data_IF_942033166860
#
_entry.id   IF_942033166860
#
_cell.length_a   1.000
_cell.length_b   1.000
_cell.length_c   1.000
_cell.angle_alpha   90.00
_cell.angle_beta   90.00
_cell.angle_gamma   90.00
#
_symmetry.space_group_name_H-M   'P 1'
#
loop_
_entity.id
_entity.type
_entity.pdbx_description
1 polymer ?
#
# COMPACT_ATOMS: atom_id res chain seq x y z
N UNK A 1 -3.86 -1.97 -13.94
CA UNK A 1 -2.41 -2.39 -13.39
C UNK A 1 -2.87 -4.15 -13.75
N UNK A 2 -1.66 -4.45 -13.85
CA UNK A 2 -1.98 -6.05 -14.03
C UNK A 2 -2.95 -6.76 -13.02
N UNK A 3 -2.80 -6.15 -11.29
CA UNK A 3 -3.51 -6.77 -10.59
C UNK A 3 -4.83 -6.65 -10.63
N UNK A 4 -5.62 -5.61 -11.41
CA UNK A 4 -6.47 -5.26 -11.73
C UNK A 4 -7.38 -6.45 -12.43
N UNK A 5 -6.03 -6.56 -13.72
CA UNK A 5 -6.83 -7.57 -14.63
C UNK A 5 -6.96 -9.37 -13.75
N UNK A 6 -5.96 -9.89 -12.89
CA UNK A 6 -6.41 -10.72 -12.58
C UNK A 6 -7.12 -10.99 -11.19
N UNK A 7 -7.62 -10.00 -10.85
CA UNK A 7 -8.81 -9.45 -9.63
C UNK A 7 -10.47 -9.46 -10.43
N UNK A 8 -10.05 -8.88 -11.48
CA UNK A 8 -11.08 -9.20 -12.54
C UNK A 8 -11.79 -10.42 -13.23
N UNK A 9 -10.74 -11.28 -13.84
CA UNK A 9 -10.59 -12.41 -14.41
C UNK A 9 -10.77 -13.52 -13.22
N UNK A 10 -10.45 -13.27 -11.42
CA UNK A 10 -10.87 -14.69 -10.70
C UNK A 10 -11.54 -14.22 -9.51
N UNK A 11 -12.36 -13.37 -9.53
CA UNK A 11 -13.11 -12.46 -8.13
C UNK A 11 -14.40 -13.33 -7.71
N UNK A 12 -15.21 -14.00 -8.86
CA UNK A 12 -16.10 -15.13 -8.36
C UNK A 12 -15.46 -16.30 -8.50
N UNK A 13 -14.32 -16.57 -8.23
CA UNK A 13 -13.78 -17.85 -7.61
C UNK A 13 -12.64 -17.77 -6.54
N UNK A 14 -12.35 -16.64 -6.28
CA UNK A 14 -11.39 -16.38 -4.81
C UNK A 14 -11.48 -14.88 -4.53
N UNK A 15 -11.16 -14.93 -3.22
CA UNK A 15 -11.14 -13.51 -2.46
C UNK A 15 -9.79 -13.15 -2.91
N UNK A 16 -9.84 -11.69 -2.96
CA UNK A 16 -8.48 -10.72 -3.14
C UNK A 16 -8.75 -10.09 -1.96
N UNK A 17 -7.46 -9.53 -1.14
CA UNK A 17 -7.27 -8.53 -0.51
C UNK A 17 -5.61 -7.87 -0.80
N UNK A 18 -5.56 -6.96 -0.83
CA UNK A 18 -3.97 -5.68 -0.39
C UNK A 18 -4.05 -5.58 0.83
N UNK A 19 -2.86 -5.82 1.55
CA UNK A 19 -2.60 -5.30 2.41
C UNK A 19 -1.55 -4.45 2.20
N UNK A 20 -1.88 -3.01 3.07
CA UNK A 20 -0.90 -2.27 3.05
C UNK A 20 0.25 -2.10 4.54
N UNK A 21 1.45 -2.09 4.06
CA UNK A 21 2.48 -2.66 5.17
C UNK A 21 3.36 -0.97 5.28
N UNK A 22 4.13 -1.34 5.99
CA UNK A 22 4.78 -0.40 6.41
C UNK A 22 6.14 0.65 4.90
N UNK A 23 6.01 1.40 5.17
CA UNK A 23 6.78 2.04 4.07
C UNK A 23 7.88 1.82 3.61
N UNK A 24 9.03 1.02 3.12
CA UNK A 24 10.32 0.48 2.76
C UNK A 24 11.10 1.84 1.91
N UNK A 25 10.49 3.23 1.75
CA UNK A 25 11.16 4.35 1.24
C UNK A 25 10.51 5.45 1.90
N UNK A 26 10.38 5.58 3.49
CA UNK A 26 10.20 7.08 3.74
C UNK A 26 11.01 8.10 3.72
N UNK A 27 10.40 9.37 3.78
CA UNK A 27 11.33 10.59 3.47
C UNK A 27 12.22 10.70 4.82
N UNK A 28 11.77 10.14 5.95
CA UNK A 28 12.45 10.16 7.84
C UNK A 28 13.73 8.87 7.68
N UNK A 29 13.77 8.43 6.58
CA UNK A 29 14.60 7.21 6.56
C UNK A 29 15.23 7.02 4.78
N UNK A 30 15.19 5.49 4.32
CA UNK A 30 15.91 6.09 3.36
C UNK A 30 15.15 6.18 1.77
N UNK A 31 15.73 7.79 1.45
CA UNK A 31 14.38 7.88 0.09
C UNK A 31 15.12 7.05 -0.87
N UNK A 32 14.61 7.38 -2.36
CA UNK A 32 14.51 6.58 -3.77
C UNK A 32 15.04 7.70 -4.61
N UNK A 33 14.97 7.96 -5.67
CA UNK A 33 14.98 9.41 -6.79
C UNK A 33 13.84 8.91 -7.57
N UNK A 34 13.45 7.51 -7.51
CA UNK A 34 12.02 7.15 -8.28
C UNK A 34 11.27 7.78 -7.48
N UNK A 35 10.99 7.76 -6.27
CA UNK A 35 9.77 8.52 -5.42
C UNK A 35 9.69 9.90 -5.65
N UNK A 36 10.95 10.45 -5.51
CA UNK A 36 11.21 11.87 -5.41
C UNK A 36 10.60 12.31 -6.76
N UNK A 37 10.99 11.75 -8.05
CA UNK A 37 10.54 12.42 -9.48
C UNK A 37 8.81 11.96 -9.67
N UNK A 38 8.54 11.13 -8.84
CA UNK A 38 6.96 10.89 -9.19
C UNK A 38 6.78 11.08 -7.85
N UNK A 39 6.86 12.15 -7.13
CA UNK A 39 6.74 13.24 -5.74
C UNK A 39 6.15 12.29 -4.96
N UNK A 40 6.15 10.88 -4.82
CA UNK A 40 5.97 10.05 -3.72
C UNK A 40 6.39 10.03 -2.50
N UNK A 41 5.87 11.34 -2.01
CA UNK A 41 7.20 11.19 -0.18
C UNK A 41 5.87 11.24 0.40
N UNK A 42 6.42 10.29 1.32
CA UNK A 42 5.99 9.46 2.47
C UNK A 42 6.39 9.47 3.61
N UNK A 43 6.16 10.14 4.82
CA UNK A 43 6.95 10.17 6.16
C UNK A 43 6.66 8.94 6.57
N UNK A 44 7.01 7.77 7.63
CA UNK A 44 7.04 6.46 8.31
C UNK A 44 5.64 7.25 8.75
N UNK A 45 4.57 6.40 8.26
CA UNK A 45 3.30 6.07 9.56
C UNK A 45 3.54 5.73 11.46
N UNK A 46 3.12 6.08 12.29
CA UNK A 46 3.08 6.20 13.00
C UNK A 46 2.06 5.65 14.43
N UNK A 47 1.01 5.92 13.76
CA UNK A 47 -0.45 5.73 13.77
C UNK A 47 -0.92 4.57 12.99
N UNK A 48 -1.94 3.80 13.11
CA UNK A 48 -3.22 3.61 12.28
C UNK A 48 -3.89 4.26 11.40
N UNK A 49 -4.17 4.97 12.14
CA UNK A 49 -5.00 6.39 11.26
C UNK A 49 -3.83 6.76 9.89
N UNK A 50 -3.07 7.35 10.62
CA UNK A 50 -1.73 7.58 9.22
C UNK A 50 -1.43 6.59 8.33
N UNK A 51 -1.22 5.35 8.80
CA UNK A 51 -1.39 4.29 7.77
C UNK A 51 -2.48 4.43 6.81
N UNK A 52 -3.80 4.34 7.69
CA UNK A 52 -5.02 4.51 7.29
C UNK A 52 -4.93 5.36 5.53
N UNK A 53 -4.72 6.74 6.14
CA UNK A 53 -4.45 8.11 5.11
C UNK A 53 -3.76 7.45 3.98
N UNK A 54 -2.42 7.52 4.45
CA UNK A 54 -1.60 6.90 3.06
C UNK A 54 -2.01 5.61 2.32
N UNK A 55 -2.46 4.54 3.05
CA UNK A 55 -3.44 3.24 2.38
C UNK A 55 -4.32 4.01 1.14
N UNK A 56 -5.14 4.79 1.96
CA UNK A 56 -6.23 5.61 1.16
C UNK A 56 -5.81 6.43 -0.31
N UNK A 57 -4.73 7.21 0.25
CA UNK A 57 -4.16 8.13 -0.98
C UNK A 57 -3.48 6.90 -2.09
N UNK A 58 -2.80 5.57 -1.23
CA UNK A 58 -2.24 4.73 -2.35
C UNK A 58 -3.29 4.07 -3.28
N UNK A 59 -4.54 3.41 -2.83
CA UNK A 59 -5.50 2.83 -3.13
C UNK A 59 -6.32 3.76 -4.80
N UNK A 60 -6.26 5.00 -4.10
CA UNK A 60 -6.60 5.63 -4.91
C UNK A 60 -5.82 6.54 -6.03
N UNK A 61 -4.54 6.05 -6.07
CA UNK A 61 -4.13 6.80 -6.69
C UNK A 61 -3.27 5.93 -8.16
N UNK A 62 -3.76 4.45 -7.69
CA UNK A 62 -3.28 3.23 -8.41
C UNK A 62 -4.35 2.73 -9.01
N UNK A 63 -5.63 3.22 -8.08
CA UNK A 63 -6.60 2.34 -8.82
C UNK A 63 -7.00 1.06 -8.61
N UNK A 64 -6.72 0.49 -7.43
CA UNK A 64 -6.59 -0.53 -7.12
C UNK A 64 -8.49 -1.08 -7.12
N UNK A 65 -8.91 -2.45 -7.27
CA UNK A 65 -10.26 -2.40 -7.14
C UNK A 65 -10.73 -3.47 -6.40
N UNK A 66 -9.66 -4.11 -5.69
CA UNK A 66 -9.98 -4.75 -4.56
C UNK A 66 -9.82 -4.74 -3.50
N UNK A 67 -10.58 -5.19 -2.29
CA UNK A 67 -10.50 -4.11 -0.46
C UNK A 67 -9.15 -4.40 -0.08
N UNK A 68 -8.66 -3.42 0.22
CA UNK A 68 -6.91 -3.03 1.00
C UNK A 68 -7.51 -2.77 2.42
N UNK A 69 -6.85 -3.84 3.10
CA UNK A 69 -6.81 -4.29 4.02
C UNK A 69 -5.16 -3.36 5.07
N UNK A 70 -5.11 -2.99 6.37
CA UNK A 70 -3.94 -2.36 7.17
C UNK A 70 -2.97 -4.08 7.80
N UNK A 71 -1.74 -3.58 7.76
CA UNK A 71 -0.92 -4.21 8.26
C UNK A 71 -1.02 -3.96 9.43
N UNK A 72 -0.93 -4.59 11.17
CA UNK A 72 -0.91 -3.82 12.53
C UNK A 72 -0.22 -2.85 12.46
N UNK A 73 -0.34 -1.70 13.28
CA UNK A 73 1.24 -1.29 13.56
C UNK A 73 2.72 -2.15 13.92
N UNK A 74 2.82 -3.34 15.12
CA UNK A 74 4.37 -4.09 14.62
C UNK A 74 4.26 -4.94 13.42
N UNK A 75 3.77 -4.11 12.48
CA UNK A 75 4.44 -4.77 11.14
C UNK A 75 4.88 -6.43 11.27
N UNK A 76 3.69 -7.09 11.68
CA UNK A 76 3.96 -8.59 11.78
C UNK A 76 3.61 -9.12 10.36
N UNK A 77 3.41 -8.72 9.22
CA UNK A 77 3.51 -9.18 7.79
C UNK A 77 4.49 -8.88 6.93
N UNK A 78 5.47 -7.76 7.43
CA UNK A 78 6.45 -6.66 6.71
C UNK A 78 7.55 -8.57 7.01
N UNK A 79 8.44 -8.57 5.86
CA UNK A 79 9.38 -9.51 5.74
C UNK A 79 8.83 -11.36 5.85
N UNK A 80 7.57 -11.51 5.28
CA UNK A 80 7.00 -13.17 4.97
C UNK A 80 7.14 -13.32 3.40
#
# INVERSE_FOLDING_TARGET
>A
MRVNEIYREFRDRMDFYLIYIQEIHPTDGWQVPANERDEVLVTQPTTADERAEVAGVCIINLKFEMPMLLDNMDNELDGT
#
